data_IF_051241078282
#
_entry.id   IF_051241078282
#
_cell.length_a   1.000
_cell.length_b   1.000
_cell.length_c   1.000
_cell.angle_alpha   90.00
_cell.angle_beta   90.00
_cell.angle_gamma   90.00
#
_symmetry.space_group_name_H-M   'P 1'
#
loop_
_entity.id
_entity.type
_entity.pdbx_description
1 polymer ?
#
# COMPACT_ATOMS: atom_id res chain seq x y z
N UNK A 1 22.77 17.32 3.69
CA UNK A 1 21.38 17.44 2.45
C UNK A 1 20.69 16.71 1.82
N UNK A 2 19.25 16.47 1.95
CA UNK A 2 18.46 15.79 1.48
C UNK A 2 18.57 15.94 -0.51
N UNK A 3 18.59 14.61 -1.30
CA UNK A 3 18.66 14.79 -2.69
C UNK A 3 17.53 15.03 -3.17
N UNK A 4 16.70 15.69 -4.37
CA UNK A 4 16.05 15.64 -5.09
C UNK A 4 16.01 13.93 -5.49
N UNK A 5 14.49 13.36 -5.60
CA UNK A 5 14.83 11.86 -6.62
C UNK A 5 14.06 11.57 -7.64
N UNK A 6 14.36 11.35 -8.66
CA UNK A 6 13.36 11.27 -9.96
C UNK A 6 13.53 9.55 -10.27
N UNK A 7 12.54 8.95 -10.13
CA UNK A 7 11.76 7.59 -10.41
C UNK A 7 11.12 7.20 -11.53
N UNK A 8 11.75 7.05 -12.89
CA UNK A 8 10.66 7.14 -14.07
C UNK A 8 9.96 6.07 -14.17
N UNK A 9 8.97 5.88 -15.16
CA UNK A 9 7.92 5.63 -15.15
C UNK A 9 8.56 4.12 -15.52
N UNK A 10 7.97 2.70 -14.76
CA UNK A 10 8.71 1.65 -14.71
C UNK A 10 9.82 1.50 -14.01
N UNK A 11 10.35 2.65 -13.60
CA UNK A 11 11.29 2.46 -12.43
C UNK A 11 11.10 2.35 -11.25
N UNK A 12 11.93 1.58 -10.44
CA UNK A 12 12.18 1.56 -9.00
C UNK A 12 12.18 -0.11 -8.74
N UNK A 13 11.95 -0.16 -7.43
CA UNK A 13 12.14 -1.90 -7.10
C UNK A 13 11.25 -2.45 -7.13
N UNK A 14 10.91 -3.29 -7.68
CA UNK A 14 9.69 -4.11 -8.17
C UNK A 14 9.46 -5.70 -7.22
N UNK A 15 8.71 -5.88 -6.90
CA UNK A 15 7.97 -7.46 -6.40
C UNK A 15 6.63 -8.07 -7.04
N UNK A 16 6.65 -9.18 -7.64
CA UNK A 16 5.61 -9.59 -7.66
C UNK A 16 4.96 -10.92 -6.92
N UNK A 17 3.64 -10.83 -6.91
CA UNK A 17 3.13 -11.52 -5.52
C UNK A 17 2.93 -13.05 -6.04
N UNK A 18 2.59 -14.06 -5.73
CA UNK A 18 1.83 -15.19 -5.60
C UNK A 18 0.28 -14.65 -6.40
N UNK A 19 -0.05 -13.87 -5.69
CA UNK A 19 -1.59 -13.38 -6.36
C UNK A 19 -1.45 -12.61 -7.91
N UNK A 20 -0.34 -12.41 -8.44
CA UNK A 20 -0.17 -11.67 -9.63
C UNK A 20 -0.44 -10.21 -9.59
N UNK A 21 -0.29 -9.66 -8.54
CA UNK A 21 0.07 -8.50 -7.51
C UNK A 21 1.72 -7.92 -7.96
N UNK A 22 1.67 -6.88 -8.72
CA UNK A 22 3.24 -6.59 -8.77
C UNK A 22 3.04 -5.07 -7.48
N UNK A 23 4.20 -4.46 -6.88
CA UNK A 23 4.75 -3.26 -6.46
C UNK A 23 5.90 -2.84 -6.51
N UNK A 24 5.55 -1.62 -7.27
CA UNK A 24 6.57 -0.69 -7.69
C UNK A 24 7.29 0.48 -6.59
N UNK A 25 8.69 -0.15 -5.69
CA UNK A 25 8.71 1.16 -4.85
C UNK A 25 9.32 2.33 -5.80
N UNK A 26 8.74 3.30 -5.60
CA UNK A 26 8.53 4.68 -5.98
C UNK A 26 10.08 5.74 -5.39
N UNK A 27 9.58 5.62 -3.83
CA UNK A 27 10.60 6.44 -2.71
C UNK A 27 10.34 5.17 -1.58
N UNK A 28 12.04 4.78 -1.41
CA UNK A 28 11.98 4.62 0.26
C UNK A 28 11.96 5.70 1.58
N UNK A 29 11.26 4.73 2.70
CA UNK A 29 11.49 5.81 3.43
C UNK A 29 12.78 6.92 4.20
N UNK A 30 13.70 6.09 3.68
CA UNK A 30 15.47 6.32 3.97
C UNK A 30 15.65 7.50 2.79
N UNK A 31 14.98 7.48 1.91
CA UNK A 31 15.34 8.34 0.93
C UNK A 31 14.91 9.21 1.20
N UNK A 32 13.69 9.92 1.83
CA UNK A 32 12.46 10.91 2.43
C UNK A 32 12.67 11.52 3.62
N UNK A 33 13.76 10.70 4.35
CA UNK A 33 13.93 11.55 5.74
C UNK A 33 12.63 11.23 6.37
N UNK A 34 12.34 9.85 5.92
CA UNK A 34 11.44 8.95 6.90
C UNK A 34 9.73 9.76 6.78
N UNK A 35 9.72 10.80 5.99
CA UNK A 35 8.55 11.63 5.22
C UNK A 35 7.96 11.19 4.72
N UNK A 36 8.27 10.35 3.79
CA UNK A 36 6.93 9.51 3.00
C UNK A 36 7.13 8.19 2.50
N UNK A 37 6.61 6.70 2.70
CA UNK A 37 7.25 6.17 1.40
C UNK A 37 5.96 6.06 0.28
N UNK A 38 6.97 5.78 -0.84
CA UNK A 38 5.64 5.67 -2.15
C UNK A 38 5.51 4.54 -3.08
N UNK A 39 4.45 3.98 -3.52
CA UNK A 39 4.67 2.74 -4.10
C UNK A 39 3.39 2.81 -5.02
N UNK A 40 3.86 1.94 -6.42
CA UNK A 40 2.70 1.75 -7.47
C UNK A 40 2.45 0.26 -7.13
N UNK A 41 1.07 0.34 -7.22
CA UNK A 41 0.60 -1.31 -7.48
C UNK A 41 -0.12 -1.55 -8.46
N UNK A 42 0.09 -2.81 -9.56
CA UNK A 42 -1.03 -3.44 -10.22
C UNK A 42 -1.30 -4.55 -9.35
N UNK A 43 -2.94 -4.31 -9.87
CA UNK A 43 -3.83 -5.25 -9.19
C UNK A 43 -4.54 -6.25 -10.33
N UNK A 44 -4.43 -7.10 -10.43
CA UNK A 44 -5.66 -7.70 -11.43
C UNK A 44 -6.73 -8.13 -10.82
N UNK A 45 -8.03 -7.96 -11.62
CA UNK A 45 -9.09 -7.98 -11.86
C UNK A 45 -9.80 -8.49 -10.01
N UNK A 46 -10.52 -8.50 -9.21
CA UNK A 46 -10.82 -9.29 -8.52
C UNK A 46 -10.00 -9.31 -7.14
N UNK A 47 -8.63 -8.91 -7.12
CA UNK A 47 -7.18 -9.08 -6.31
C UNK A 47 -7.90 -8.18 -5.63
N UNK A 48 -7.34 -8.21 -4.19
CA UNK A 48 -7.16 -7.64 -2.78
C UNK A 48 -6.52 -7.37 -1.86
N UNK A 49 -6.37 -6.88 -0.74
CA UNK A 49 -5.05 -6.96 0.09
C UNK A 49 -5.81 -8.10 0.91
N UNK A 50 -4.48 -8.56 2.13
CA UNK A 50 -4.96 -9.59 2.54
C UNK A 50 -6.08 -9.64 3.70
N UNK A 51 -6.11 -8.27 4.38
CA UNK A 51 -6.53 -8.28 5.97
C UNK A 51 -7.28 -6.75 6.11
N UNK A 52 -8.30 -6.55 6.97
CA UNK A 52 -8.65 -5.78 7.98
C UNK A 52 -7.95 -5.03 8.90
N UNK A 53 -7.06 -4.19 8.45
CA UNK A 53 -5.47 -3.70 9.07
C UNK A 53 -5.58 -1.73 9.55
N UNK A 54 -5.00 -1.77 10.56
CA UNK A 54 -4.90 -0.23 10.41
C UNK A 54 -3.20 -0.10 10.78
N UNK A 55 -3.03 1.11 10.68
CA UNK A 55 -1.32 1.67 10.89
C UNK A 55 -1.69 2.62 12.37
N UNK A 56 -0.63 2.64 12.93
CA UNK A 56 -0.25 3.04 13.99
C UNK A 56 0.19 4.75 14.19
N UNK A 57 1.12 4.66 13.15
CA UNK A 57 1.76 6.11 13.23
C UNK A 57 2.08 6.56 11.96
N UNK A 58 1.18 6.24 10.94
CA UNK A 58 1.31 6.81 9.07
C UNK A 58 -0.12 6.91 9.40
N UNK A 59 -0.51 7.22 8.23
CA UNK A 59 -1.72 7.89 7.39
C UNK A 59 -1.38 7.40 6.27
N UNK A 60 -2.29 7.19 5.46
CA UNK A 60 -1.96 6.07 3.99
C UNK A 60 -3.42 6.97 3.16
N UNK A 61 -2.33 7.03 2.56
CA UNK A 61 -2.89 7.45 0.85
C UNK A 61 -3.31 6.57 -0.34
N UNK A 62 -4.57 6.47 -0.78
CA UNK A 62 -4.53 5.48 -1.88
C UNK A 62 -5.14 6.43 -2.95
N UNK A 63 -4.32 6.58 -4.57
CA UNK A 63 -4.77 7.32 -5.98
C UNK A 63 -4.93 6.37 -7.01
N UNK A 64 -6.33 5.97 -7.35
CA UNK A 64 -6.39 5.07 -8.20
C UNK A 64 -5.75 5.85 -9.70
N UNK A 65 -5.28 5.07 -10.59
CA UNK A 65 -4.88 5.23 -11.79
C UNK A 65 -5.77 4.62 -13.11
N UNK A 66 -5.93 3.35 -13.04
CA UNK A 66 -6.53 2.58 -13.59
C UNK A 66 -7.35 1.72 -13.29
N UNK A 67 -8.82 1.23 -13.59
CA UNK A 67 -9.44 0.41 -13.00
C UNK A 67 -10.52 0.60 -11.93
N UNK A 68 -11.26 -0.15 -11.13
CA UNK A 68 -12.27 0.43 -10.27
C UNK A 68 -12.22 -0.21 -9.11
N UNK A 69 -11.64 0.32 -8.09
CA UNK A 69 -11.93 0.01 -6.81
C UNK A 69 -12.94 0.05 -5.42
N UNK A 70 -12.77 -0.89 -4.88
CA UNK A 70 -13.54 -0.66 -3.42
C UNK A 70 -12.61 -0.66 -2.14
N UNK A 71 -12.98 0.73 -1.55
CA UNK A 71 -12.35 0.70 0.01
C UNK A 71 -13.06 0.92 0.94
N UNK A 72 -12.88 0.01 2.13
CA UNK A 72 -13.46 0.31 3.23
C UNK A 72 -12.83 0.75 4.00
N UNK A 73 -13.24 1.75 4.70
CA UNK A 73 -12.16 2.97 5.94
C UNK A 73 -13.51 2.86 6.81
N UNK A 74 -12.83 2.24 8.02
CA UNK A 74 -13.76 2.20 9.35
C UNK A 74 -15.07 1.68 8.85
N UNK A 75 -16.46 1.55 8.85
CA UNK A 75 -17.35 1.39 8.60
C UNK A 75 -18.04 1.87 7.40
N UNK A 76 -17.51 3.05 6.74
CA UNK A 76 -17.63 3.43 5.07
C UNK A 76 -16.75 2.22 4.09
N UNK A 77 -17.86 2.23 3.15
CA UNK A 77 -17.99 1.40 1.83
C UNK A 77 -17.56 2.29 0.47
N UNK A 78 -16.58 2.76 -0.50
CA UNK A 78 -16.86 3.62 -0.98
C UNK A 78 -16.38 2.63 -2.20
N UNK A 79 -16.63 2.82 -3.71
CA UNK A 79 -15.96 2.60 -5.40
C UNK A 79 -15.91 3.71 -5.77
N UNK A 80 -14.59 3.33 -6.36
CA UNK A 80 -14.08 4.85 -7.41
C UNK A 80 -13.22 4.00 -8.57
N UNK A 81 -13.45 4.90 -9.34
CA UNK A 81 -12.96 4.78 -10.52
C UNK A 81 -11.42 5.68 -10.74
N UNK A 82 -10.70 5.87 -11.63
CA UNK A 82 -9.47 6.41 -12.22
C UNK A 82 -9.61 8.15 -11.58
N UNK A 83 -8.37 8.54 -10.72
CA UNK A 83 -8.61 9.86 -10.26
C UNK A 83 -9.47 9.66 -8.87
N UNK A 84 -10.34 8.56 -8.24
CA UNK A 84 -10.13 8.53 -7.17
C UNK A 84 -8.94 8.61 -6.05
N UNK A 85 -9.05 9.53 -4.95
CA UNK A 85 -8.54 9.52 -3.74
C UNK A 85 -8.86 8.90 -2.59
N UNK A 86 -8.45 8.03 -2.17
CA UNK A 86 -8.71 7.87 -0.55
C UNK A 86 -8.18 7.99 0.37
N UNK A 87 -8.18 8.84 1.74
CA UNK A 87 -7.37 8.93 2.95
C UNK A 87 -8.05 8.17 3.86
N UNK A 88 -7.03 7.01 4.04
CA UNK A 88 -7.02 6.18 5.38
C UNK A 88 -6.08 6.79 6.64
N UNK A 89 -6.47 7.36 7.56
CA UNK A 89 -6.27 7.55 8.37
C UNK A 89 -5.23 6.72 10.02
N UNK A 90 -4.28 6.57 10.36
CA UNK A 90 -3.78 6.45 11.08
C UNK A 90 -5.06 5.74 11.92
N UNK A 91 -4.73 4.90 12.54
CA UNK A 91 -6.20 3.64 13.66
C UNK A 91 -7.28 4.02 13.18
N UNK A 92 -7.39 4.12 11.59
CA UNK A 92 -8.30 3.19 11.65
C UNK A 92 -8.88 1.88 10.55
N UNK A 93 -9.37 0.93 10.79
CA UNK A 93 -9.60 0.21 9.82
C UNK A 93 -9.79 0.34 8.66
N UNK A 94 -8.74 -0.65 7.90
CA UNK A 94 -9.32 -0.25 6.31
C UNK A 94 -8.67 -1.56 5.78
N UNK A 95 -9.34 -1.77 4.25
CA UNK A 95 -9.24 -2.73 3.55
C UNK A 95 -9.34 -2.46 2.13
N UNK A 96 -8.85 -2.82 0.94
CA UNK A 96 -9.39 -2.68 -0.17
C UNK A 96 -9.22 -3.91 -1.30
N UNK A 97 -10.27 -3.60 -2.44
CA UNK A 97 -9.80 -4.52 -3.33
C UNK A 97 -10.19 -3.79 -4.60
N UNK A 98 -9.65 -4.77 -5.91
CA UNK A 98 -10.25 -4.09 -7.42
C UNK A 98 -11.13 -5.08 -7.94
N UNK A 99 -12.31 -4.41 -7.55
CA UNK A 99 -13.43 -4.69 -7.84
C UNK A 99 -14.30 -4.61 -9.11
N UNK A 100 -14.05 -3.89 -9.60
CA UNK A 100 -13.68 -4.21 -11.49
C UNK A 100 -13.36 -5.91 -12.05
N UNK A 101 -13.63 -4.65 -13.78
CA UNK A 101 -13.60 -6.61 -14.39
C UNK A 101 -12.19 -6.28 -15.08
N UNK A 102 -11.23 -5.44 -14.98
CA UNK A 102 -9.97 -5.26 -15.98
C UNK A 102 -8.75 -5.06 -14.46
N UNK A 103 -7.35 -5.23 -15.28
CA UNK A 103 -6.39 -4.94 -14.20
C UNK A 103 -6.34 -3.38 -14.13
N UNK A 104 -6.32 -3.34 -12.47
CA UNK A 104 -5.92 -1.94 -12.39
C UNK A 104 -5.04 -1.33 -11.39
N UNK A 105 -4.24 -0.27 -11.60
CA UNK A 105 -3.08 0.48 -10.64
C UNK A 105 -3.41 1.25 -9.61
N UNK A 106 -2.74 1.34 -8.61
CA UNK A 106 -3.64 2.30 -7.64
C UNK A 106 -1.98 3.25 -6.48
N UNK A 107 -1.52 4.21 -7.09
CA UNK A 107 -0.68 4.35 -6.24
C UNK A 107 -0.86 4.66 -4.72
N UNK A 108 -0.37 3.91 -3.73
CA UNK A 108 -0.29 4.14 -2.24
C UNK A 108 0.58 4.93 -2.01
N UNK A 109 0.89 5.95 -0.49
CA UNK A 109 1.96 6.60 -0.30
C UNK A 109 1.47 6.21 1.56
N UNK A 110 2.59 5.98 2.52
CA UNK A 110 2.26 6.51 4.04
C UNK A 110 3.11 7.48 4.45
N UNK A 111 2.42 8.17 5.54
CA UNK A 111 3.32 9.60 5.76
C UNK A 111 2.94 9.86 7.21
N UNK A 112 3.81 9.60 8.28
CA UNK A 112 5.08 9.40 8.37
C UNK A 112 5.51 8.23 7.56
N UNK A 113 6.62 8.17 6.81
CA UNK A 113 7.46 6.60 6.23
C UNK A 113 6.59 5.26 7.03
N UNK A 114 6.70 5.27 8.27
CA UNK A 114 6.70 4.67 9.20
C UNK A 114 5.94 3.00 9.22
N UNK A 115 4.57 3.09 8.54
CA UNK A 115 4.00 1.82 8.09
C UNK A 115 4.50 1.43 6.89
N UNK A 116 5.14 2.05 5.86
CA UNK A 116 5.94 1.94 4.81
C UNK A 116 7.36 0.76 5.04
N UNK A 117 7.95 0.49 5.82
CA UNK A 117 9.40 -0.28 6.28
C UNK A 117 8.48 -1.75 5.73
N UNK A 118 7.09 -2.04 7.02
CA UNK A 118 6.61 -3.44 6.08
C UNK A 118 6.92 -3.63 4.64
N UNK A 119 6.47 -2.67 3.85
CA UNK A 119 6.49 -2.58 2.39
C UNK A 119 7.88 -3.17 1.86
N UNK A 120 8.63 -1.99 2.24
CA UNK A 120 10.16 -2.14 1.95
C UNK A 120 11.20 -3.00 2.04
N UNK A 121 10.56 -3.46 3.47
CA UNK A 121 11.41 -4.98 4.15
C UNK A 121 11.08 -6.00 2.71
N UNK A 122 9.72 -6.48 2.21
CA UNK A 122 8.72 -7.39 1.89
C UNK A 122 9.85 -6.91 0.47
N UNK A 123 10.33 -6.03 -0.37
CA UNK A 123 10.63 -5.32 -1.64
C UNK A 123 12.24 -6.10 -1.66
N UNK A 124 12.86 -5.72 -0.10
CA UNK A 124 14.05 -6.11 -0.32
C UNK A 124 14.43 -7.24 0.10
N UNK A 125 13.93 -7.52 1.11
CA UNK A 125 14.07 -9.02 1.86
C UNK A 125 12.85 -9.85 1.85
N UNK A 126 12.16 -10.06 0.43
CA UNK A 126 10.88 -11.08 0.72
C UNK A 126 11.03 -12.50 1.09
N UNK A 127 10.18 -12.72 2.04
CA UNK A 127 10.05 -14.31 2.81
C UNK A 127 11.58 -14.46 4.19
N UNK A 128 11.99 -13.51 4.44
CA UNK A 128 13.04 -13.01 5.76
C UNK A 128 12.19 -12.62 6.74
N UNK A 129 12.19 -13.36 8.15
CA UNK A 129 11.86 -13.28 9.10
C UNK A 129 10.50 -13.36 9.69
N UNK A 130 9.82 -12.84 10.56
CA UNK A 130 8.68 -13.76 11.07
C UNK A 130 7.77 -12.33 11.09
N UNK A 131 6.53 -12.84 10.32
CA UNK A 131 5.60 -11.98 10.01
C UNK A 131 4.94 -10.49 10.70
N UNK A 132 4.56 -11.64 11.78
CA UNK A 132 4.04 -10.82 12.65
C UNK A 132 4.23 -9.63 13.66
N UNK A 133 5.91 -10.47 13.68
CA UNK A 133 6.88 -9.38 14.22
C UNK A 133 7.50 -8.09 13.40
N UNK A 134 7.71 -8.37 11.60
CA UNK A 134 7.65 -7.49 11.20
C UNK A 134 6.54 -6.51 10.10
N UNK A 135 5.43 -7.06 11.10
CA UNK A 135 4.20 -6.37 11.08
C UNK A 135 4.27 -5.40 12.23
N UNK A 136 4.24 -5.71 13.43
CA UNK A 136 3.92 -4.96 14.75
C UNK A 136 5.61 -4.06 14.78
N UNK A 137 6.45 -4.52 14.38
CA UNK A 137 7.99 -3.52 14.10
C UNK A 137 7.46 -2.35 13.04
N UNK A 138 6.49 -2.36 12.26
CA UNK A 138 6.04 -1.14 11.46
C UNK A 138 5.24 -0.95 11.54
N UNK A 139 4.53 -0.72 13.30
CA UNK A 139 3.05 -0.34 13.27
C UNK A 139 1.82 -0.58 12.73
N UNK A 140 1.59 -1.89 12.10
CA UNK A 140 0.81 -2.47 11.93
C UNK A 140 0.31 -3.08 13.03
N UNK A 141 -1.39 -3.14 13.09
CA UNK A 141 -2.09 -4.15 13.32
C UNK A 141 -3.46 -4.66 12.65
N UNK A 142 -3.00 -6.12 12.50
CA UNK A 142 -3.97 -6.59 11.81
C UNK A 142 -5.66 -7.10 12.76
N UNK A 143 -6.54 -6.90 12.23
CA UNK A 143 -8.05 -7.13 12.61
C UNK A 143 -8.42 -8.89 12.80
N UNK A 144 -7.94 -9.35 11.23
CA UNK A 144 -8.89 -10.02 10.40
C UNK A 144 -8.54 -10.05 9.48
N UNK A 145 -8.80 -11.36 8.63
CA UNK A 145 -9.28 -11.19 7.10
C UNK A 145 -9.72 -9.92 7.05
N UNK A 146 -9.39 -9.63 5.16
CA UNK A 146 -10.12 -8.91 4.62
C UNK A 146 -11.71 -8.71 4.00
N UNK A 147 -12.86 -7.59 4.72
CA UNK A 147 -14.23 -8.34 4.81
C UNK A 147 -14.82 -8.39 3.27
N UNK A 148 -14.13 -7.92 2.23
CA UNK A 148 -13.75 -7.18 0.30
C UNK A 148 -13.97 -8.75 -0.24
#
# INVERSE_FOLDING_TARGET
MAKGIVVPAGGGQHLKESSGQVMSMKLFGRETGQSVTLFEQSVPAGSKNSWLHLHHDSDEVAWVLDGEFTFRIGDEVIIGGPGTCAFMPRNVPHAWKNSGTVPGRVVFLYTPARAGQFVEEMIERPGEGELGKRLEDSGWEVLGPSPL
#
